data_IF_999598588599
#
_entry.id   IF_999598588599
#
_cell.length_a   1.000
_cell.length_b   1.000
_cell.length_c   1.000
_cell.angle_alpha   90.00
_cell.angle_beta   90.00
_cell.angle_gamma   90.00
#
_symmetry.space_group_name_H-M   'P 1'
#
loop_
_entity.id
_entity.type
_entity.pdbx_description
1 polymer ?
#
# COMPACT_ATOMS: atom_id res chain seq x y z
N UNK A 1 -7.29 -21.16 -10.29
CA UNK A 1 -6.30 -21.03 -9.01
C UNK A 1 -6.96 -20.05 -7.68
N UNK A 2 -6.36 -20.12 -6.84
CA UNK A 2 -6.63 -19.76 -5.41
C UNK A 2 -5.63 -18.74 -5.26
N UNK A 3 -5.69 -17.62 -4.75
CA UNK A 3 -5.24 -16.88 -4.69
C UNK A 3 -4.64 -17.18 -3.76
N UNK A 4 -2.58 -17.21 -3.11
CA UNK A 4 -2.53 -17.24 -2.30
C UNK A 4 -1.35 -15.96 -2.16
N UNK A 5 -1.97 -15.21 -0.79
CA UNK A 5 -1.42 -14.28 -0.33
C UNK A 5 -0.49 -14.00 0.55
N UNK A 6 0.87 -13.22 0.74
CA UNK A 6 1.92 -13.29 1.33
C UNK A 6 1.31 -13.96 3.18
N UNK A 7 0.35 -13.76 3.48
CA UNK A 7 0.00 -14.34 4.86
C UNK A 7 -0.31 -15.83 4.39
N UNK A 8 -0.45 -16.12 4.06
CA UNK A 8 -0.17 -17.96 3.53
C UNK A 8 0.55 -18.84 2.88
N UNK A 9 1.66 -18.12 3.25
CA UNK A 9 2.70 -18.57 2.76
C UNK A 9 3.75 -18.54 3.70
N UNK A 10 5.02 -20.06 4.21
CA UNK A 10 5.51 -19.88 5.42
C UNK A 10 6.70 -18.44 5.51
N UNK A 11 6.64 -17.94 6.78
CA UNK A 11 8.07 -17.10 7.20
C UNK A 11 8.61 -17.08 6.69
N UNK A 12 9.89 -18.12 6.64
CA UNK A 12 10.74 -18.81 6.06
C UNK A 12 11.22 -18.57 4.42
N UNK A 13 9.91 -18.37 4.00
CA UNK A 13 10.32 -18.17 2.48
C UNK A 13 9.69 -16.97 1.95
N UNK A 14 8.64 -16.34 2.40
CA UNK A 14 8.15 -14.77 1.95
C UNK A 14 9.03 -13.66 3.17
N UNK A 15 9.68 -13.62 4.12
CA UNK A 15 10.48 -12.81 4.12
C UNK A 15 12.04 -12.67 3.39
N UNK A 16 12.28 -13.55 3.14
CA UNK A 16 13.37 -13.01 2.16
C UNK A 16 12.87 -12.05 0.78
N UNK A 17 11.74 -12.49 0.61
CA UNK A 17 10.93 -11.67 -0.54
C UNK A 17 10.60 -10.85 -0.34
N UNK A 18 10.29 -9.96 1.01
CA UNK A 18 9.67 -9.40 1.53
C UNK A 18 10.80 -8.35 1.46
N UNK A 19 12.17 -8.80 1.87
CA UNK A 19 13.15 -7.61 2.34
C UNK A 19 13.82 -7.02 1.23
N UNK A 20 13.58 -8.05 -0.05
CA UNK A 20 14.19 -7.64 -1.07
C UNK A 20 13.25 -6.28 -2.03
N UNK A 21 11.35 -6.70 -1.57
CA UNK A 21 10.74 -5.59 -2.25
C UNK A 21 10.91 -4.27 -1.38
N UNK A 22 11.04 -4.45 0.40
CA UNK A 22 11.87 -3.52 1.11
C UNK A 22 12.85 -2.68 0.29
N UNK A 23 13.79 -3.20 0.09
CA UNK A 23 15.41 -2.61 -0.29
C UNK A 23 15.05 -1.84 -2.05
N UNK A 24 14.14 -2.40 -2.68
CA UNK A 24 13.67 -2.09 -3.71
C UNK A 24 12.97 -0.85 -4.03
N UNK A 25 11.65 -0.80 -2.48
CA UNK A 25 11.06 0.58 -2.30
C UNK A 25 11.73 1.60 -1.94
N UNK A 26 13.02 1.19 -1.31
CA UNK A 26 13.78 2.33 -0.83
C UNK A 26 14.22 3.31 -1.58
N UNK A 27 14.83 1.77 -2.64
CA UNK A 27 15.76 2.53 -4.28
C UNK A 27 14.51 3.37 -4.90
N UNK A 28 13.68 2.98 -5.08
CA UNK A 28 12.45 3.85 -5.96
C UNK A 28 12.56 5.47 -5.30
N UNK A 29 12.44 5.01 -3.99
CA UNK A 29 11.93 6.55 -3.31
C UNK A 29 13.22 7.36 -3.27
N UNK A 30 14.63 6.78 -2.80
CA UNK A 30 15.95 7.65 -2.70
C UNK A 30 15.86 8.23 -4.31
N UNK A 31 15.80 7.23 -5.48
CA UNK A 31 16.46 7.73 -6.99
C UNK A 31 15.22 9.01 -7.35
N UNK A 32 14.06 8.30 -7.19
CA UNK A 32 12.91 9.25 -7.70
C UNK A 32 12.86 10.50 -6.69
N UNK A 33 13.14 10.93 -5.81
CA UNK A 33 13.08 11.90 -4.87
C UNK A 33 11.56 12.12 -3.83
N UNK A 34 11.04 10.59 -4.11
CA UNK A 34 9.81 10.75 -3.52
C UNK A 34 9.68 11.19 -1.96
N UNK A 35 9.10 12.06 -1.88
CA UNK A 35 8.50 12.90 -0.51
C UNK A 35 7.33 12.65 0.23
N UNK A 36 6.75 11.92 -0.56
CA UNK A 36 5.02 11.86 0.08
C UNK A 36 4.88 10.27 -0.79
N UNK A 37 4.47 9.01 -0.09
CA UNK A 37 4.02 7.92 -0.23
C UNK A 37 2.23 7.76 0.69
N UNK A 38 1.51 7.52 -0.36
CA UNK A 38 0.21 7.33 -0.27
C UNK A 38 0.24 5.54 -0.71
N UNK A 39 -0.11 4.59 0.32
CA UNK A 39 -0.42 3.26 0.23
C UNK A 39 -1.98 2.58 0.16
N UNK A 40 -1.91 1.68 -0.62
CA UNK A 40 -3.34 1.71 -1.16
C UNK A 40 -3.46 0.09 -0.45
N UNK A 41 -4.98 0.89 0.16
CA UNK A 41 -4.51 0.24 1.67
C UNK A 41 -3.84 0.02 2.73
N UNK A 42 -4.20 -0.46 3.75
CA UNK A 42 -3.42 -0.49 4.92
C UNK A 42 -1.97 -1.35 5.42
N UNK A 43 -2.06 -2.73 4.53
CA UNK A 43 -0.97 -2.97 4.61
C UNK A 43 0.38 -2.37 3.80
N UNK A 44 0.15 -1.64 2.62
CA UNK A 44 1.25 -0.91 2.02
C UNK A 44 1.52 -0.07 2.70
N UNK A 45 0.67 1.20 3.14
CA UNK A 45 1.18 2.00 4.07
C UNK A 45 1.91 1.71 5.74
N UNK A 46 1.51 0.10 6.29
CA UNK A 46 2.36 -0.01 7.66
C UNK A 46 3.42 -0.69 6.62
N UNK A 47 4.38 -1.35 5.84
CA UNK A 47 5.43 -1.44 4.90
C UNK A 47 6.00 -0.23 5.14
N UNK A 48 5.36 0.92 4.33
CA UNK A 48 6.11 1.95 3.55
C UNK A 48 6.57 2.50 5.66
N UNK A 49 5.67 2.56 6.44
CA UNK A 49 6.14 3.20 7.36
C UNK A 49 7.36 2.11 8.11
N UNK A 50 7.90 0.88 7.59
CA UNK A 50 9.06 0.30 8.19
C UNK A 50 10.03 0.51 7.81
N UNK A 51 9.90 0.81 6.42
CA UNK A 51 11.42 1.16 5.67
C UNK A 51 11.53 2.74 5.55
N UNK A 52 11.04 3.72 5.14
CA UNK A 52 10.77 5.24 5.44
C UNK A 52 10.18 5.90 6.36
N UNK A 53 10.19 5.72 7.48
CA UNK A 53 9.62 6.13 8.44
C UNK A 53 9.61 7.92 8.20
N UNK A 54 10.31 8.37 7.85
CA UNK A 54 10.54 9.47 7.89
C UNK A 54 9.93 10.90 6.84
N UNK A 55 9.12 9.98 5.89
CA UNK A 55 8.53 10.68 4.72
C UNK A 55 6.66 10.99 5.09
N UNK A 56 6.03 11.60 4.34
CA UNK A 56 4.54 11.83 4.94
C UNK A 56 4.33 10.30 4.33
N UNK A 57 3.62 9.72 4.78
CA UNK A 57 2.90 8.62 4.53
C UNK A 57 1.64 8.48 4.91
N UNK A 58 0.70 8.02 4.01
CA UNK A 58 -1.03 7.99 4.33
C UNK A 58 -1.02 6.77 3.55
N UNK A 59 -2.50 6.67 3.69
CA UNK A 59 -3.06 5.39 2.94
C UNK A 59 -4.72 5.83 2.21
N UNK A 60 -4.86 4.90 1.02
CA UNK A 60 -6.52 5.42 0.51
C UNK A 60 -7.16 3.75 0.67
N UNK A 61 -8.12 3.95 0.72
CA UNK A 61 -8.77 2.30 0.40
C UNK A 61 -8.55 1.42 -0.67
N UNK A 62 -8.24 -0.07 -0.20
CA UNK A 62 -7.61 -1.06 -0.86
C UNK A 62 -8.90 -0.66 -2.15
N UNK A 63 -8.84 -0.62 -3.27
CA UNK A 63 -10.08 -0.99 -4.39
C UNK A 63 -10.53 -2.53 -4.54
N UNK A 64 -9.98 -3.50 -3.76
CA UNK A 64 -10.50 -4.84 -3.89
C UNK A 64 -12.02 -5.30 -3.62
N UNK A 65 -12.73 -5.90 -4.50
CA UNK A 65 -14.20 -6.06 -4.18
C UNK A 65 -14.52 -6.94 -3.02
N UNK A 66 -13.58 -7.78 -2.45
CA UNK A 66 -13.78 -8.27 -1.75
C UNK A 66 -14.06 -7.49 0.03
N UNK A 67 -13.50 -5.91 -0.13
CA UNK A 67 -13.17 -4.87 0.74
C UNK A 67 -14.49 -3.85 0.90
N UNK A 68 -15.59 -4.31 2.05
CA UNK A 68 -16.78 -3.79 2.09
C UNK A 68 -16.65 -2.17 1.64
N UNK A 69 -16.09 -1.48 2.09
CA UNK A 69 -15.49 0.08 2.04
C UNK A 69 -15.37 0.66 0.54
N UNK A 70 -14.61 -0.78 -0.55
CA UNK A 70 -14.92 -0.68 -2.06
C UNK A 70 -16.18 -0.38 -2.54
N UNK A 71 -17.13 -0.99 -1.86
CA UNK A 71 -18.38 -1.11 -2.49
C UNK A 71 -19.29 0.07 -2.12
N UNK A 72 -19.17 0.25 -0.89
CA UNK A 72 -20.12 1.00 -0.17
C UNK A 72 -20.89 2.42 -1.03
N UNK A 73 -22.18 2.63 -1.07
CA UNK A 73 -22.71 3.35 -1.92
C UNK A 73 -22.32 3.18 -3.26
N UNK A 74 -21.93 1.99 -4.17
CA UNK A 74 -21.55 2.29 -5.28
C UNK A 74 -20.50 2.45 -5.50
N UNK A 75 -19.43 2.64 -4.93
CA UNK A 75 -17.98 2.74 -4.87
C UNK A 75 -17.75 4.19 -4.64
N UNK A 76 -18.84 5.53 -4.26
CA UNK A 76 -18.49 6.42 -4.12
C UNK A 76 -17.86 6.88 -3.05
N UNK A 77 -18.02 6.07 -2.04
CA UNK A 77 -17.30 6.32 -0.93
C UNK A 77 -15.54 6.51 -1.10
N UNK A 78 -15.14 5.12 -1.76
CA UNK A 78 -14.08 4.61 -2.01
C UNK A 78 -13.89 5.66 -2.89
N UNK A 79 -14.39 6.49 -4.10
CA UNK A 79 -14.00 7.60 -5.11
C UNK A 79 -13.51 8.60 -4.09
N UNK A 80 -14.47 8.76 -3.44
CA UNK A 80 -14.35 9.97 -2.56
C UNK A 80 -12.78 10.11 -1.32
N UNK A 81 -12.67 8.97 -0.66
CA UNK A 81 -11.82 8.64 -0.16
C UNK A 81 -10.09 8.42 -0.79
N UNK A 82 -9.82 8.34 -2.04
CA UNK A 82 -8.98 8.18 -2.89
C UNK A 82 -8.90 9.27 -3.30
N UNK A 83 -9.39 10.03 -3.54
CA UNK A 83 -9.74 11.92 -4.17
C UNK A 83 -9.20 12.21 -2.59
N UNK A 84 -9.32 12.64 -1.83
CA UNK A 84 -9.05 13.22 -0.04
C UNK A 84 -7.57 13.06 0.14
N UNK A 85 -6.70 12.05 -1.07
CA UNK A 85 -5.56 11.77 -1.00
C UNK A 85 -4.42 12.20 -1.86
N UNK A 86 -4.84 12.81 -3.12
CA UNK A 86 -4.10 12.89 -3.98
C UNK A 86 -3.79 14.62 -3.76
N UNK A 87 -2.80 15.22 -4.46
CA UNK A 87 -3.08 16.26 -4.35
C UNK A 87 -4.28 17.03 -5.18
N UNK A 88 -4.38 17.75 -4.49
CA UNK A 88 -5.45 19.29 -5.41
C UNK A 88 -4.70 19.79 -6.77
N UNK A 89 -5.13 18.83 -8.08
CA UNK A 89 -4.66 19.56 -9.17
C UNK A 89 -5.07 20.69 -9.50
#
# INVERSE_FOLDING_TARGET
GRNITPVDIPKAIINPILDLCDQHLKSVVDIMGIERIVGVGNYAKKRAKTIVPELDIDAMWHPSPASPLANRNGGADWRANVASKLPLS
#
